data_IF_463050517422
#
_entry.id   IF_463050517422
#
_cell.length_a   1.000
_cell.length_b   1.000
_cell.length_c   1.000
_cell.angle_alpha   90.00
_cell.angle_beta   90.00
_cell.angle_gamma   90.00
#
_symmetry.space_group_name_H-M   'P 1'
#
loop_
_entity.id
_entity.type
_entity.pdbx_description
1 polymer ?
#
# COMPACT_ATOMS: atom_id res chain seq x y z
N UNK A 1 -3.22 -33.02 51.99
CA UNK A 1 -1.34 -32.65 51.63
C UNK A 1 -1.31 -32.42 50.77
N UNK A 2 -0.78 -31.43 50.26
CA UNK A 2 -0.52 -31.02 48.27
C UNK A 2 1.06 -31.58 49.10
N UNK A 3 1.63 -31.97 47.80
CA UNK A 3 3.13 -32.36 47.76
C UNK A 3 3.62 -30.92 47.07
N UNK A 4 4.74 -30.02 47.80
CA UNK A 4 5.24 -28.97 46.74
C UNK A 4 6.36 -29.80 46.51
N UNK A 5 6.48 -29.70 44.56
CA UNK A 5 7.67 -30.29 44.53
C UNK A 5 8.29 -29.50 44.23
N UNK A 6 9.55 -29.41 45.14
CA UNK A 6 11.11 -28.74 44.57
C UNK A 6 11.94 -29.05 43.60
N UNK A 7 11.75 -29.01 42.08
CA UNK A 7 12.37 -28.50 41.16
C UNK A 7 13.39 -28.27 41.54
N UNK A 8 14.89 -28.60 42.04
CA UNK A 8 16.00 -27.93 42.27
C UNK A 8 16.83 -28.31 40.73
N UNK A 9 16.66 -27.31 39.74
CA UNK A 9 17.65 -27.08 38.40
C UNK A 9 18.20 -25.86 38.74
N UNK A 10 19.31 -25.87 38.83
CA UNK A 10 20.35 -25.07 38.18
C UNK A 10 19.97 -23.39 36.89
N UNK A 11 18.99 -24.06 36.43
CA UNK A 11 17.92 -23.43 35.32
C UNK A 11 16.94 -22.25 36.03
N UNK A 12 16.93 -22.02 37.30
CA UNK A 12 16.51 -20.90 38.18
C UNK A 12 17.11 -19.97 38.06
N UNK A 13 18.43 -20.39 38.64
CA UNK A 13 19.47 -18.87 38.80
C UNK A 13 19.60 -18.40 37.54
N UNK A 14 19.90 -18.80 36.40
CA UNK A 14 19.44 -17.99 35.04
C UNK A 14 18.36 -17.69 34.43
N UNK A 15 17.44 -17.88 35.56
CA UNK A 15 16.28 -17.39 34.75
C UNK A 15 16.16 -16.01 35.77
N UNK A 16 16.82 -15.79 36.70
CA UNK A 16 16.47 -14.84 37.98
C UNK A 16 17.86 -14.43 36.87
N UNK A 17 18.72 -14.21 36.51
CA UNK A 17 19.72 -13.07 36.04
C UNK A 17 19.48 -12.57 34.76
N UNK A 18 18.03 -13.37 33.94
CA UNK A 18 17.65 -12.85 32.74
C UNK A 18 17.02 -11.83 33.32
N UNK A 19 15.70 -12.12 34.60
CA UNK A 19 14.99 -11.14 35.05
C UNK A 19 15.57 -9.72 35.01
N UNK A 20 16.93 -9.99 35.55
CA UNK A 20 17.33 -8.20 36.30
C UNK A 20 17.79 -7.51 34.88
N UNK A 21 17.59 -8.30 33.85
CA UNK A 21 18.43 -7.37 32.35
C UNK A 21 16.68 -6.51 31.95
N UNK A 22 15.73 -7.46 32.19
CA UNK A 22 14.84 -6.44 31.05
C UNK A 22 13.93 -5.80 32.18
N UNK A 23 14.29 -4.67 33.34
CA UNK A 23 13.96 -3.68 34.10
C UNK A 23 14.45 -2.60 33.75
N UNK A 24 15.39 -2.32 32.77
CA UNK A 24 16.29 -1.35 32.39
C UNK A 24 15.73 -0.42 31.36
N UNK A 25 14.37 -0.98 30.71
CA UNK A 25 13.76 0.01 29.47
C UNK A 25 12.67 0.65 30.34
N UNK A 26 13.14 1.60 30.98
CA UNK A 26 11.80 2.45 31.40
C UNK A 26 11.64 3.80 29.97
N UNK A 27 10.65 3.25 29.07
CA UNK A 27 10.49 4.28 28.31
C UNK A 27 9.03 4.15 28.83
N UNK A 28 8.82 5.60 28.53
CA UNK A 28 7.22 6.05 28.95
C UNK A 28 6.25 4.82 28.12
N UNK A 29 5.48 4.15 29.29
CA UNK A 29 4.34 3.37 29.11
C UNK A 29 3.30 4.20 28.48
N UNK A 30 3.12 4.22 27.27
CA UNK A 30 1.69 4.39 26.70
C UNK A 30 1.05 3.05 27.64
N UNK A 31 0.44 3.89 28.45
CA UNK A 31 -0.96 3.25 29.27
C UNK A 31 -1.51 1.63 28.80
N UNK A 32 -0.45 0.56 29.17
CA UNK A 32 -0.95 -0.69 28.87
C UNK A 32 -2.48 -0.55 29.41
N UNK A 33 -3.83 -1.08 28.51
CA UNK A 33 -4.56 -1.28 29.21
C UNK A 33 -4.82 -2.91 29.37
N UNK A 34 -5.51 -3.59 30.78
CA UNK A 34 -5.68 -5.52 31.49
C UNK A 34 -6.96 -5.02 30.24
N UNK A 35 -6.80 -5.96 29.66
CA UNK A 35 -8.05 -6.75 28.84
C UNK A 35 -8.89 -7.56 29.45
N UNK A 36 -9.58 -7.70 30.10
CA UNK A 36 -10.66 -8.75 30.23
C UNK A 36 -11.52 -9.32 29.49
N UNK A 37 -10.97 -10.77 28.71
CA UNK A 37 -11.46 -11.68 27.94
C UNK A 37 -12.76 -11.81 27.68
N UNK A 38 -13.50 -10.97 28.63
CA UNK A 38 -15.34 -11.38 28.85
C UNK A 38 -15.86 -10.57 28.22
N UNK A 39 -16.13 -10.85 26.77
CA UNK A 39 -17.13 -10.09 25.66
C UNK A 39 -17.17 -8.96 25.49
N UNK A 40 -16.04 -8.70 24.67
CA UNK A 40 -16.00 -7.53 23.61
C UNK A 40 -16.57 -7.35 22.61
N UNK A 41 -17.69 -6.56 22.62
CA UNK A 41 -18.24 -6.32 21.25
C UNK A 41 -17.63 -6.39 20.04
N UNK A 42 -17.33 -6.68 18.88
CA UNK A 42 -16.60 -6.60 18.29
C UNK A 42 -16.81 -5.12 17.00
N UNK A 43 -17.94 -4.41 17.50
CA UNK A 43 -18.51 -3.52 16.68
C UNK A 43 -17.51 -2.24 16.88
N UNK A 44 -17.15 -1.53 17.97
CA UNK A 44 -16.38 -0.50 18.23
C UNK A 44 -15.01 -0.99 17.34
N UNK A 45 -14.15 -1.93 17.55
CA UNK A 45 -12.80 -2.17 16.78
C UNK A 45 -13.51 -2.73 15.34
N UNK A 46 -14.10 -2.92 15.14
CA UNK A 46 -14.86 -2.52 13.21
C UNK A 46 -14.85 -1.59 13.06
N UNK A 47 -15.49 -0.71 13.84
CA UNK A 47 -15.56 0.53 13.51
C UNK A 47 -14.10 1.91 13.67
N UNK A 48 -13.23 1.08 14.49
CA UNK A 48 -12.16 2.19 14.30
C UNK A 48 -11.32 1.33 13.41
N UNK A 49 -11.43 0.29 12.78
CA UNK A 49 -11.12 -0.15 11.66
C UNK A 49 -11.53 0.50 10.40
N UNK A 50 -12.64 0.30 10.27
CA UNK A 50 -13.14 0.87 9.12
C UNK A 50 -12.75 2.50 9.25
N UNK A 51 -12.89 3.62 9.63
CA UNK A 51 -12.69 4.18 9.87
C UNK A 51 -11.21 4.94 9.63
N UNK A 52 -9.72 3.68 10.20
CA UNK A 52 -8.71 3.97 9.37
C UNK A 52 -8.67 3.63 8.20
N UNK A 53 -9.36 2.25 7.67
CA UNK A 53 -9.42 2.44 6.37
C UNK A 53 -10.18 3.54 5.26
N UNK A 54 -10.95 4.16 5.73
CA UNK A 54 -11.20 5.60 5.22
C UNK A 54 -10.53 7.04 4.76
N UNK A 55 -9.81 6.93 6.20
CA UNK A 55 -8.73 7.40 6.13
C UNK A 55 -7.49 7.30 4.99
N UNK A 56 -7.13 5.87 5.02
CA UNK A 56 -6.26 5.61 4.42
C UNK A 56 -6.35 5.77 2.84
N UNK A 57 -7.83 5.22 2.53
CA UNK A 57 -8.02 5.33 1.06
C UNK A 57 -7.89 7.11 0.66
N UNK A 58 -8.31 8.18 1.75
CA UNK A 58 -8.72 9.09 1.02
C UNK A 58 -7.06 9.70 1.32
N UNK A 59 -6.01 9.18 1.96
CA UNK A 59 -4.41 9.61 1.90
C UNK A 59 -3.87 8.91 0.61
N UNK A 60 -4.78 7.60 -0.38
CA UNK A 60 -4.75 7.37 -1.54
C UNK A 60 -3.81 8.45 -2.47
N UNK A 61 -2.77 8.81 -2.73
CA UNK A 61 -1.97 9.75 -3.08
C UNK A 61 -2.63 10.87 -4.17
N UNK A 62 -2.97 11.85 -3.79
CA UNK A 62 -3.76 12.80 -5.02
C UNK A 62 -2.23 13.07 -5.91
N UNK A 63 -2.25 12.31 -6.71
CA UNK A 63 -1.41 12.18 -8.20
C UNK A 63 -1.60 13.44 -8.78
N UNK A 64 -0.78 14.27 -8.31
CA UNK A 64 -0.69 15.44 -9.02
C UNK A 64 0.05 15.50 -10.75
N UNK A 65 -0.96 14.38 -11.17
CA UNK A 65 -0.12 14.42 -12.78
C UNK A 65 -0.01 15.70 -14.06
N UNK A 66 0.90 15.50 -14.25
CA UNK A 66 1.09 16.69 -15.39
C UNK A 66 0.46 16.47 -16.78
N UNK A 67 0.04 17.51 -17.32
CA UNK A 67 -0.88 17.24 -18.81
C UNK A 67 -0.67 18.44 -19.68
N UNK A 68 -0.12 17.98 -21.02
CA UNK A 68 0.02 18.77 -21.75
C UNK A 68 -1.90 18.98 -22.34
N UNK A 69 -2.32 20.48 -22.46
CA UNK A 69 -3.41 20.83 -23.21
C UNK A 69 -3.29 21.47 -24.54
N UNK A 70 -3.89 20.74 -25.90
CA UNK A 70 -4.14 21.42 -26.85
C UNK A 70 -5.41 22.24 -26.61
N UNK A 71 -5.21 23.55 -27.25
CA UNK A 71 -6.31 24.22 -27.11
C UNK A 71 -7.28 24.39 -28.20
N UNK A 72 -6.54 23.71 -29.24
CA UNK A 72 -7.62 23.84 -30.45
C UNK A 72 -8.93 22.42 -30.67
N UNK A 73 -7.82 21.40 -30.18
CA UNK A 73 -8.82 20.13 -29.81
C UNK A 73 -9.54 20.37 -28.83
N UNK A 74 -8.92 20.73 -27.51
CA UNK A 74 -9.62 20.99 -26.51
C UNK A 74 -9.42 19.63 -25.51
N UNK A 75 -8.19 18.68 -26.57
CA UNK A 75 -8.13 17.18 -25.68
C UNK A 75 -6.48 17.98 -24.42
N UNK A 76 -6.83 16.75 -23.55
CA UNK A 76 -5.47 16.66 -22.64
C UNK A 76 -4.69 15.48 -22.37
N UNK A 77 -3.49 15.51 -22.86
CA UNK A 77 -2.48 14.24 -22.26
C UNK A 77 -1.89 14.31 -21.56
N UNK A 78 -1.60 13.10 -20.61
CA UNK A 78 -0.93 12.74 -19.41
C UNK A 78 0.66 13.24 -20.12
N UNK A 79 1.71 13.38 -19.11
CA UNK A 79 3.34 13.86 -19.84
C UNK A 79 3.95 12.49 -18.80
N UNK A 80 4.35 11.52 -19.57
CA UNK A 80 5.04 10.66 -19.29
C UNK A 80 6.66 10.88 -19.75
N UNK A 81 7.35 10.83 -18.76
CA UNK A 81 8.97 11.39 -19.33
C UNK A 81 9.93 9.82 -19.81
N UNK A 82 8.85 8.81 -19.01
CA UNK A 82 9.61 7.69 -19.30
C UNK A 82 9.26 6.97 -20.31
N UNK A 83 8.00 7.45 -21.23
CA UNK A 83 7.50 7.02 -22.33
C UNK A 83 8.71 7.17 -23.34
N UNK A 84 8.58 5.88 -23.97
CA UNK A 84 9.90 5.70 -25.41
C UNK A 84 8.82 6.56 -26.93
N UNK A 85 7.48 6.81 -26.48
CA UNK A 85 7.11 7.19 -27.62
C UNK A 85 5.73 7.60 -26.97
N UNK A 86 5.36 8.74 -27.88
CA UNK A 86 3.81 9.93 -27.81
C UNK A 86 3.01 8.75 -28.48
N UNK A 87 1.55 8.87 -27.98
CA UNK A 87 0.74 8.03 -28.78
C UNK A 87 -0.72 8.82 -28.79
N UNK A 88 -1.40 9.52 -29.78
CA UNK A 88 -2.65 10.12 -29.55
C UNK A 88 -4.19 9.02 -30.33
N UNK A 89 -4.83 9.27 -29.29
CA UNK A 89 -5.95 8.73 -30.41
C UNK A 89 -6.74 8.63 -31.48
N UNK A 90 -6.83 8.12 -32.19
CA UNK A 90 -7.21 7.83 -33.70
C UNK A 90 -8.36 8.63 -33.54
N UNK A 91 -8.28 9.43 -34.94
CA UNK A 91 -9.55 10.36 -35.58
C UNK A 91 -9.58 9.97 -36.69
N UNK A 92 -10.52 10.25 -37.16
CA UNK A 92 -11.22 10.17 -38.32
C UNK A 92 -10.24 10.35 -39.56
N UNK A 93 -9.79 11.56 -39.15
CA UNK A 93 -8.63 12.02 -40.06
C UNK A 93 -7.58 11.35 -40.08
N UNK A 94 -6.71 10.53 -38.67
CA UNK A 94 -5.56 9.86 -38.80
C UNK A 94 -5.80 8.68 -39.66
N UNK A 95 -7.00 7.97 -39.46
CA UNK A 95 -7.37 6.90 -40.30
C UNK A 95 -6.72 6.85 -41.98
N UNK A 96 -6.40 7.90 -42.36
CA UNK A 96 -5.98 7.89 -43.87
C UNK A 96 -4.38 7.54 -43.87
N UNK A 97 -3.98 7.95 -42.95
CA UNK A 97 -1.98 8.10 -42.52
C UNK A 97 -1.75 6.71 -42.65
N UNK A 98 -0.70 6.13 -43.45
CA UNK A 98 -0.18 4.78 -43.74
C UNK A 98 0.00 4.40 -42.13
N UNK A 99 0.15 3.05 -42.15
CA UNK A 99 0.55 2.01 -40.94
C UNK A 99 1.75 2.45 -40.24
N UNK A 100 1.80 2.88 -38.81
CA UNK A 100 3.25 3.20 -38.63
C UNK A 100 4.64 2.08 -38.59
N UNK A 101 5.70 2.71 -38.68
CA UNK A 101 6.71 1.65 -38.80
C UNK A 101 6.88 0.64 -37.25
N UNK A 102 6.60 1.29 -36.20
CA UNK A 102 6.94 1.29 -35.10
C UNK A 102 5.22 0.36 -34.48
N UNK A 103 5.65 -1.22 -33.92
CA UNK A 103 5.14 -2.14 -33.63
C UNK A 103 4.54 -1.58 -32.02
N UNK A 104 3.26 -1.31 -31.59
CA UNK A 104 2.48 -1.28 -30.26
C UNK A 104 2.38 -2.41 -29.74
N UNK A 105 2.51 -2.82 -28.55
CA UNK A 105 1.40 -4.36 -28.14
C UNK A 105 0.83 -3.95 -27.06
N UNK A 106 -0.16 -4.01 -26.62
CA UNK A 106 -0.86 -3.88 -25.16
C UNK A 106 -0.36 -5.00 -24.45
N UNK A 107 -0.44 -4.67 -23.20
CA UNK A 107 -0.03 -5.52 -22.02
C UNK A 107 -0.57 -7.01 -22.21
N UNK A 108 -1.45 -7.01 -23.09
CA UNK A 108 -2.00 -9.01 -23.04
C UNK A 108 -1.48 -9.34 -24.18
N UNK A 109 -0.25 -8.53 -24.69
CA UNK A 109 0.35 -9.33 -25.92
C UNK A 109 -0.04 -8.82 -27.07
N UNK A 110 -1.55 -8.26 -27.39
CA UNK A 110 -2.07 -8.59 -28.82
C UNK A 110 -1.60 -6.93 -29.30
N UNK A 111 -1.48 -6.89 -30.67
CA UNK A 111 -1.13 -5.84 -31.54
C UNK A 111 -2.21 -4.94 -31.72
N UNK A 112 -1.62 -2.96 -31.53
CA UNK A 112 -2.35 -2.37 -31.57
C UNK A 112 -2.19 -1.94 -33.17
N UNK A 113 -2.85 -1.57 -33.78
CA UNK A 113 -2.97 -0.83 -34.90
C UNK A 113 -2.64 0.84 -34.95
N UNK A 114 -1.38 1.28 -35.36
CA UNK A 114 -0.90 2.71 -35.12
C UNK A 114 -0.87 2.85 -36.70
N UNK A 115 -0.95 4.47 -36.75
CA UNK A 115 -0.73 4.87 -38.00
C UNK A 115 -0.30 6.60 -37.71
N UNK A 116 0.76 6.73 -38.50
CA UNK A 116 1.30 8.21 -39.15
C UNK A 116 2.67 7.68 -38.66
N UNK A 117 3.39 8.42 -38.29
CA UNK A 117 5.15 8.62 -38.03
C UNK A 117 5.47 8.40 -36.40
#
# INVERSE_FOLDING_TARGET
>A
MQKILAISNNQLDKLAEMADGIMAVAGPTSSIHMIDAKNQDPKPMLMEISSRLSHLETRATVINRLYLSDRISRSKYPIDTEADVSVIPLTMASKHLPRASLQLFAANGTVISSYGQ
#
